data_IF_732200674963
#
_entry.id   IF_732200674963
#
_cell.length_a   1.000
_cell.length_b   1.000
_cell.length_c   1.000
_cell.angle_alpha   90.00
_cell.angle_beta   90.00
_cell.angle_gamma   90.00
#
_symmetry.space_group_name_H-M   'P 1'
#
loop_
_entity.id
_entity.type
_entity.pdbx_description
1 polymer ?
#
# COMPACT_ATOMS: atom_id res chain seq x y z
N UNK A 1 34.55 -52.19 14.79
CA UNK A 1 34.94 -51.41 14.03
C UNK A 1 34.53 -49.78 14.55
N UNK A 2 35.58 -49.17 14.60
CA UNK A 2 35.45 -47.66 15.00
C UNK A 2 35.53 -46.63 13.46
N UNK A 3 34.24 -45.90 13.28
CA UNK A 3 33.63 -45.10 12.24
C UNK A 3 34.89 -44.08 12.18
N UNK A 4 35.91 -43.54 11.51
CA UNK A 4 36.63 -42.54 11.82
C UNK A 4 36.41 -41.64 11.56
N UNK A 5 36.69 -40.14 11.93
CA UNK A 5 36.29 -38.60 11.83
C UNK A 5 36.47 -38.58 10.39
N UNK A 6 35.20 -38.05 9.85
CA UNK A 6 34.21 -37.65 8.60
C UNK A 6 35.98 -36.11 8.48
N UNK A 7 36.71 -36.42 6.92
CA UNK A 7 37.34 -35.34 6.56
C UNK A 7 36.73 -33.96 6.45
N UNK A 8 37.75 -33.34 7.04
CA UNK A 8 37.38 -31.42 6.36
C UNK A 8 36.68 -31.03 5.25
N UNK A 9 37.68 -31.89 4.41
CA UNK A 9 36.97 -31.44 3.09
C UNK A 9 35.89 -32.01 2.48
N UNK A 10 35.07 -32.84 3.31
CA UNK A 10 33.59 -33.53 3.24
C UNK A 10 32.82 -32.54 3.85
N UNK A 11 33.19 -31.76 5.30
CA UNK A 11 32.77 -30.35 5.60
C UNK A 11 32.50 -29.43 4.88
N UNK A 12 33.46 -29.12 4.23
CA UNK A 12 33.27 -27.81 3.70
C UNK A 12 32.76 -27.80 2.23
N UNK A 13 32.69 -29.05 1.41
CA UNK A 13 32.38 -29.54 0.83
C UNK A 13 30.84 -29.16 0.64
N UNK A 14 30.19 -30.01 1.76
CA UNK A 14 28.94 -30.39 2.38
C UNK A 14 28.35 -28.20 2.82
N UNK A 15 29.19 -27.70 3.34
CA UNK A 15 29.04 -26.11 3.19
C UNK A 15 28.63 -25.64 2.41
N UNK A 16 29.73 -25.80 1.57
CA UNK A 16 29.96 -25.05 0.12
C UNK A 16 28.65 -25.61 -0.93
N UNK A 17 28.21 -26.63 -1.49
CA UNK A 17 27.07 -27.35 -1.92
C UNK A 17 25.68 -26.77 -1.08
N UNK A 18 25.81 -26.66 -0.07
CA UNK A 18 24.39 -25.58 0.60
C UNK A 18 24.62 -24.18 0.73
N UNK A 19 25.91 -23.82 0.37
CA UNK A 19 25.72 -22.06 0.09
C UNK A 19 25.38 -21.91 -1.40
N UNK A 20 25.61 -22.47 -2.15
CA UNK A 20 25.22 -22.88 -3.98
C UNK A 20 24.02 -23.43 -3.92
N UNK A 21 23.16 -24.03 -3.26
CA UNK A 21 22.22 -24.35 -3.64
C UNK A 21 21.01 -23.17 -2.77
N UNK A 22 21.35 -22.50 -1.88
CA UNK A 22 21.18 -21.46 -1.51
C UNK A 22 20.71 -20.22 -2.28
N UNK A 23 21.91 -19.83 -3.01
CA UNK A 23 22.53 -18.36 -3.94
C UNK A 23 21.88 -19.30 -5.32
N UNK A 24 21.14 -20.17 -5.71
CA UNK A 24 19.78 -20.45 -6.88
C UNK A 24 18.59 -21.47 -6.70
N UNK A 25 18.33 -20.63 -5.33
CA UNK A 25 16.62 -20.44 -5.10
C UNK A 25 16.02 -19.32 -5.84
N UNK A 26 15.71 -19.65 -6.73
CA UNK A 26 14.99 -18.62 -7.31
C UNK A 26 13.89 -18.25 -6.51
N UNK A 27 13.64 -16.20 -6.41
CA UNK A 27 12.98 -15.99 -5.47
C UNK A 27 11.91 -15.66 -5.69
N UNK A 28 10.56 -16.42 -4.73
CA UNK A 28 9.15 -16.67 -4.43
C UNK A 28 8.45 -15.38 -5.46
N UNK A 29 8.02 -15.65 -6.06
CA UNK A 29 7.01 -14.62 -6.59
C UNK A 29 5.47 -15.20 -5.70
N UNK A 30 5.01 -13.25 -5.40
CA UNK A 30 4.03 -13.15 -4.84
C UNK A 30 3.44 -11.89 -5.17
N UNK A 31 1.74 -12.69 -5.75
CA UNK A 31 0.75 -11.75 -6.08
C UNK A 31 0.22 -10.92 -4.50
N UNK A 32 0.53 -9.31 -4.89
CA UNK A 32 0.07 -8.37 -3.76
C UNK A 32 -1.19 -7.95 -4.16
N UNK A 33 -2.06 -8.01 -3.94
CA UNK A 33 -3.45 -6.97 -3.78
C UNK A 33 -3.22 -6.08 -2.56
N UNK A 34 -3.27 -4.68 -2.72
CA UNK A 34 -3.11 -3.67 -1.47
C UNK A 34 -4.27 -3.01 -1.57
N UNK A 35 -5.79 -3.47 -1.13
CA UNK A 35 -6.62 -2.29 -0.75
C UNK A 35 -6.51 -1.31 -0.05
N UNK A 36 -6.69 -0.30 -1.18
CA UNK A 36 -6.40 0.92 0.07
C UNK A 36 -7.25 2.38 -0.42
N UNK A 37 -7.48 3.27 0.30
CA UNK A 37 -7.51 4.50 0.08
C UNK A 37 -6.67 5.35 0.91
N UNK A 38 -6.64 6.60 -0.15
CA UNK A 38 -5.19 7.98 -0.06
C UNK A 38 -6.21 8.52 1.60
N UNK A 39 -7.36 8.17 1.21
CA UNK A 39 -8.16 8.94 2.83
C UNK A 39 -7.31 8.45 3.70
N UNK A 40 -7.05 7.19 4.09
CA UNK A 40 -6.72 6.46 4.89
C UNK A 40 -5.25 6.65 5.45
N UNK A 41 -5.18 7.48 6.53
CA UNK A 41 -3.76 7.46 6.95
C UNK A 41 -2.98 6.14 7.63
N UNK A 42 -3.67 5.10 7.83
CA UNK A 42 -3.41 3.83 8.51
C UNK A 42 -2.92 2.90 6.87
N UNK A 43 -3.12 3.49 5.37
CA UNK A 43 -3.06 2.87 3.90
C UNK A 43 -1.41 3.60 4.13
N UNK A 44 -1.16 4.67 4.17
CA UNK A 44 0.30 5.26 4.56
C UNK A 44 0.87 4.20 5.26
N UNK A 45 1.00 4.09 6.46
CA UNK A 45 1.03 3.32 7.73
C UNK A 45 1.85 2.40 7.04
N UNK A 46 0.59 1.22 6.73
CA UNK A 46 0.66 -0.14 5.86
C UNK A 46 1.53 -0.12 4.56
N UNK A 47 1.58 0.80 3.76
CA UNK A 47 1.78 0.73 2.86
C UNK A 47 3.90 0.58 3.12
N UNK A 48 4.39 1.67 4.18
CA UNK A 48 5.74 2.06 4.10
C UNK A 48 5.99 0.61 5.05
N UNK A 49 5.24 -0.62 5.88
CA UNK A 49 5.66 -1.50 6.50
C UNK A 49 5.60 -2.66 5.59
N UNK A 50 4.68 -2.41 5.06
CA UNK A 50 5.12 -3.83 3.68
C UNK A 50 6.10 -3.58 2.69
N UNK A 51 6.53 -2.06 2.56
CA UNK A 51 7.83 -1.95 1.48
C UNK A 51 9.04 -2.04 2.90
N UNK A 52 9.06 -2.10 3.76
CA UNK A 52 10.19 -2.60 5.02
C UNK A 52 10.18 -4.15 4.76
N UNK A 53 9.12 -4.74 4.74
CA UNK A 53 9.01 -6.30 4.88
C UNK A 53 9.89 -6.38 3.44
N UNK A 54 9.07 -6.00 2.51
CA UNK A 54 9.61 -6.66 1.04
C UNK A 54 11.48 -6.09 0.99
N UNK A 55 11.53 -4.92 1.46
CA UNK A 55 13.24 -4.79 1.42
C UNK A 55 13.62 -5.63 2.17
N UNK A 56 13.40 -6.30 3.08
CA UNK A 56 13.94 -7.36 4.42
C UNK A 56 14.27 -8.78 3.64
N UNK A 57 13.27 -8.79 2.83
CA UNK A 57 13.14 -10.00 1.93
C UNK A 57 13.53 -10.13 0.99
N UNK A 58 14.53 -9.36 0.25
CA UNK A 58 15.21 -9.10 -0.95
C UNK A 58 16.08 -10.55 -1.39
N UNK A 59 15.72 -10.56 -2.80
CA UNK A 59 16.20 -12.20 -2.95
C UNK A 59 15.70 -13.12 -2.85
N UNK A 60 14.91 -12.85 -1.22
CA UNK A 60 13.67 -14.35 -1.12
C UNK A 60 12.24 -14.26 -1.76
N UNK A 61 11.69 -12.88 -1.73
CA UNK A 61 10.71 -12.67 -3.02
C UNK A 61 10.74 -11.74 -3.46
N UNK A 62 10.01 -12.05 -4.82
CA UNK A 62 9.52 -10.57 -5.60
C UNK A 62 8.11 -10.71 -5.65
N UNK A 63 7.83 -9.39 -5.02
CA UNK A 63 6.46 -8.57 -5.05
C UNK A 63 5.65 -8.45 -6.74
N UNK A 64 4.83 -8.90 -6.61
CA UNK A 64 3.90 -8.18 -7.75
C UNK A 64 2.68 -7.47 -6.81
N UNK A 65 3.38 -5.98 -7.03
CA UNK A 65 2.14 -5.22 -6.09
C UNK A 65 1.29 -4.64 -6.51
N UNK A 66 -0.13 -4.63 -6.52
CA UNK A 66 -1.18 -4.05 -7.22
C UNK A 66 -1.66 -3.08 -6.11
N UNK A 67 -2.57 -1.97 -6.48
CA UNK A 67 -3.10 -1.33 -5.80
C UNK A 67 -4.85 -1.09 -6.03
N UNK A 68 -5.66 -2.05 -5.15
CA UNK A 68 -6.86 -1.78 -5.81
C UNK A 68 -7.79 -0.62 -4.35
N UNK A 69 -8.54 -0.21 -5.70
CA UNK A 69 -9.30 0.64 -4.68
C UNK A 69 -10.63 0.76 -3.91
N UNK A 70 -10.67 1.71 -2.94
CA UNK A 70 -11.40 1.47 -1.68
C UNK A 70 -12.20 3.09 -0.98
N UNK A 71 -12.79 3.31 -1.10
CA UNK A 71 -13.52 4.47 -0.79
C UNK A 71 -14.17 4.34 0.14
N UNK A 72 -12.83 5.31 1.54
CA UNK A 72 -13.85 5.26 2.88
C UNK A 72 -15.34 5.90 2.80
N UNK A 73 -15.10 7.44 2.09
CA UNK A 73 -16.13 8.02 1.73
C UNK A 73 -17.14 8.35 0.21
N UNK A 74 -17.37 7.30 -0.31
CA UNK A 74 -17.96 6.93 -1.52
C UNK A 74 -18.70 8.31 -1.57
N UNK A 75 -19.57 8.84 -1.01
CA UNK A 75 -20.52 10.14 -1.12
C UNK A 75 -20.21 11.39 -0.35
N UNK A 76 -18.58 11.43 -0.69
CA UNK A 76 -18.25 12.88 -0.10
C UNK A 76 -18.58 13.77 -0.70
N UNK A 77 -19.37 15.02 -0.82
CA UNK A 77 -19.54 15.94 -1.56
C UNK A 77 -18.62 16.84 -1.86
N UNK A 78 -18.51 17.34 -2.84
CA UNK A 78 -17.66 18.70 -3.56
C UNK A 78 -17.28 19.52 -2.06
N UNK A 79 -15.93 19.72 -2.15
CA UNK A 79 -15.26 20.30 -1.05
C UNK A 79 -15.33 20.07 0.04
N UNK A 80 -15.40 18.58 0.01
CA UNK A 80 -15.04 17.87 0.85
C UNK A 80 -16.06 18.02 2.62
N UNK A 81 -15.69 17.92 3.69
CA UNK A 81 -15.72 18.24 5.08
C UNK A 81 -14.56 18.28 5.88
N UNK A 82 -15.15 19.20 7.09
CA UNK A 82 -13.84 19.53 8.05
C UNK A 82 -13.49 17.77 8.65
N UNK A 83 -12.12 17.74 9.22
CA UNK A 83 -11.52 16.23 9.30
C UNK A 83 -12.23 16.19 10.78
N UNK A 84 -12.50 17.27 11.81
CA UNK A 84 -12.48 16.97 12.95
C UNK A 84 -14.21 16.57 12.58
N UNK A 85 -15.58 17.62 12.44
CA UNK A 85 -16.56 17.26 12.39
C UNK A 85 -16.62 15.97 11.37
N UNK A 86 -16.09 15.54 10.73
CA UNK A 86 -16.91 14.39 9.82
C UNK A 86 -16.38 12.91 10.97
N UNK A 87 -14.78 12.89 11.86
CA UNK A 87 -14.57 12.53 12.69
C UNK A 87 -15.69 12.19 13.61
N UNK A 88 -15.85 13.15 14.63
CA UNK A 88 -17.14 13.16 15.26
C UNK A 88 -18.58 12.89 14.72
N UNK A 89 -19.05 12.68 13.70
CA UNK A 89 -20.29 12.67 13.26
C UNK A 89 -20.06 11.26 12.68
N UNK A 90 -19.23 10.28 11.78
CA UNK A 90 -18.69 9.26 11.78
C UNK A 90 -18.61 8.09 12.66
N UNK A 91 -17.69 8.42 13.91
CA UNK A 91 -16.99 7.51 14.39
C UNK A 91 -17.62 7.87 15.92
N UNK A 92 -17.87 9.14 16.29
CA UNK A 92 -18.03 9.75 17.57
C UNK A 92 -17.25 10.07 18.86
N UNK A 93 -16.16 10.59 17.73
CA UNK A 93 -15.18 10.54 18.66
C UNK A 93 -14.92 12.12 19.19
N UNK A 94 -14.10 12.37 20.24
CA UNK A 94 -14.18 13.43 20.52
C UNK A 94 -12.54 14.61 20.16
N UNK A 95 -12.80 16.15 20.09
CA UNK A 95 -11.34 15.95 20.03
C UNK A 95 -10.00 15.86 20.27
N UNK A 96 -10.06 15.40 22.06
CA UNK A 96 -9.10 14.83 22.47
C UNK A 96 -8.69 13.38 21.71
N UNK A 97 -9.56 12.85 22.03
CA UNK A 97 -9.74 11.30 21.47
C UNK A 97 -8.86 11.11 19.91
N UNK A 98 -9.23 12.78 19.09
CA UNK A 98 -8.82 12.74 17.72
C UNK A 98 -7.45 12.79 17.60
N UNK A 99 -7.11 14.02 18.98
CA UNK A 99 -5.54 14.42 18.85
C UNK A 99 -4.71 13.13 19.05
N UNK A 100 -5.29 12.14 20.11
CA UNK A 100 -4.26 11.61 20.44
C UNK A 100 -4.08 10.38 19.67
N UNK A 101 -5.09 10.37 18.79
CA UNK A 101 -5.44 9.14 17.14
C UNK A 101 -4.25 9.52 16.30
N UNK A 102 -4.34 11.05 16.26
CA UNK A 102 -3.27 11.81 15.11
C UNK A 102 -1.81 11.10 15.67
N UNK A 103 -1.53 11.58 17.15
CA UNK A 103 -0.54 11.21 17.74
C UNK A 103 0.05 9.99 17.15
N UNK A 104 -0.59 9.21 17.56
CA UNK A 104 -0.06 7.73 17.67
C UNK A 104 -0.32 7.42 15.74
N UNK A 105 -0.84 7.83 15.05
CA UNK A 105 -0.87 7.86 13.37
C UNK A 105 0.54 8.14 12.94
N UNK A 106 1.05 9.78 13.52
CA UNK A 106 2.59 10.20 13.35
C UNK A 106 3.57 9.41 13.69
N UNK A 107 3.63 9.16 15.10
CA UNK A 107 4.67 8.29 15.48
C UNK A 107 4.60 6.70 14.71
N UNK A 108 3.49 5.73 14.42
CA UNK A 108 3.32 4.98 13.69
C UNK A 108 4.52 5.40 12.04
N UNK A 109 3.83 6.27 11.57
CA UNK A 109 4.12 6.37 10.32
C UNK A 109 5.68 7.19 10.27
N UNK A 110 6.44 8.04 11.36
CA UNK A 110 7.80 7.49 11.28
C UNK A 110 8.91 6.56 11.08
N UNK A 111 7.84 5.45 12.45
CA UNK A 111 8.72 4.14 11.92
C UNK A 111 8.71 3.27 11.02
N UNK A 112 8.19 3.80 10.00
CA UNK A 112 8.00 3.22 8.41
C UNK A 112 8.20 4.25 7.29
N UNK A 113 8.98 5.87 7.80
CA UNK A 113 9.60 6.71 7.17
C UNK A 113 7.99 7.42 6.44
N UNK A 114 7.36 7.58 6.47
CA UNK A 114 6.06 8.46 6.35
C UNK A 114 5.73 9.59 7.25
N UNK A 115 6.18 10.81 6.69
CA UNK A 115 5.91 11.78 7.51
C UNK A 115 4.39 12.73 7.35
N UNK A 116 3.58 12.76 8.51
CA UNK A 116 2.30 12.87 8.48
C UNK A 116 2.26 14.64 8.59
N UNK A 117 1.48 15.18 7.92
CA UNK A 117 1.68 16.87 8.04
C UNK A 117 1.03 16.56 9.71
N UNK A 118 1.60 17.57 10.41
CA UNK A 118 1.35 17.99 12.06
C UNK A 118 0.32 18.81 12.31
N UNK A 119 -0.12 19.08 11.34
CA UNK A 119 -2.06 20.06 11.35
C UNK A 119 -2.78 18.98 10.97
N UNK A 120 -2.42 18.06 10.26
CA UNK A 120 -3.43 17.16 9.90
C UNK A 120 -3.88 17.37 8.61
N UNK A 121 -4.74 16.89 7.70
CA UNK A 121 -4.85 16.92 6.54
C UNK A 121 -6.34 18.01 6.28
N UNK A 122 -6.52 18.30 7.35
CA UNK A 122 -7.54 19.98 7.11
C UNK A 122 -9.15 19.35 7.43
N UNK A 123 -8.99 18.76 6.04
CA UNK A 123 -10.44 18.23 5.17
C UNK A 123 -10.22 16.93 5.20
N UNK A 124 -11.52 16.61 4.76
CA UNK A 124 -11.53 15.05 3.90
C UNK A 124 -12.62 15.42 2.86
N UNK A 125 -12.16 14.61 1.89
CA UNK A 125 -11.45 15.03 0.05
C UNK A 125 -12.73 13.22 -0.39
N UNK A 126 -13.47 14.22 -1.86
CA UNK A 126 -13.55 12.58 -2.07
C UNK A 126 -12.49 12.26 -3.26
N UNK A 127 -12.15 10.47 -3.18
CA UNK A 127 -11.17 9.82 -3.46
C UNK A 127 -10.95 9.32 -4.90
N UNK A 128 -12.17 9.26 -5.51
CA UNK A 128 -12.63 9.04 -6.69
C UNK A 128 -11.88 8.83 -7.88
N UNK A 129 -11.32 10.39 -8.46
CA UNK A 129 -10.73 10.50 -9.19
C UNK A 129 -8.81 9.79 -9.24
N UNK A 130 -8.49 10.31 -7.95
CA UNK A 130 -7.41 9.57 -7.63
C UNK A 130 -7.50 8.23 -7.52
N UNK A 131 -8.46 7.14 -7.89
CA UNK A 131 -8.34 5.90 -7.89
C UNK A 131 -8.90 5.55 -8.75
N UNK A 132 -9.26 6.85 -9.85
CA UNK A 132 -8.94 6.15 -11.55
C UNK A 132 -7.70 6.62 -12.37
N UNK A 133 -6.98 7.25 -11.36
CA UNK A 133 -5.56 7.48 -11.98
C UNK A 133 -4.78 6.60 -11.91
N UNK A 134 -4.63 6.35 -10.30
CA UNK A 134 -4.54 4.87 -9.34
C UNK A 134 -4.25 3.53 -10.55
N UNK A 135 -5.95 3.58 -11.30
CA UNK A 135 -6.06 2.00 -12.08
C UNK A 135 -5.96 2.23 -13.22
N UNK A 136 -5.48 4.03 -14.11
CA UNK A 136 -5.00 4.36 -15.30
C UNK A 136 -3.63 3.09 -15.40
N UNK A 137 -2.91 4.08 -14.26
CA UNK A 137 -1.15 4.20 -13.80
C UNK A 137 -1.17 2.78 -13.66
N UNK A 138 -1.88 1.93 -13.47
CA UNK A 138 -1.28 0.08 -13.34
C UNK A 138 -1.95 -0.77 -14.18
N UNK A 139 -2.98 -0.25 -15.29
CA UNK A 139 -3.20 -0.78 -16.61
C UNK A 139 -2.21 -0.25 -18.02
N UNK A 140 -1.99 0.93 -17.84
CA UNK A 140 -1.33 1.57 -19.19
C UNK A 140 0.16 2.02 -18.69
N UNK A 141 0.51 2.45 -17.79
CA UNK A 141 1.51 3.22 -17.00
C UNK A 141 2.92 2.23 -16.94
N UNK A 142 4.38 2.55 -17.40
CA UNK A 142 5.37 1.71 -17.27
C UNK A 142 5.08 1.03 -15.81
N UNK A 143 6.32 -0.38 -15.49
CA UNK A 143 5.98 -1.02 -14.37
C UNK A 143 6.30 -0.53 -13.13
N UNK A 144 5.91 -0.49 -11.79
CA UNK A 144 6.22 0.52 -11.05
C UNK A 144 5.15 2.07 -10.80
N UNK A 145 5.03 2.18 -12.02
CA UNK A 145 4.46 3.64 -12.19
C UNK A 145 2.98 3.74 -11.31
N UNK A 146 2.17 3.06 -10.97
CA UNK A 146 1.19 2.84 -10.11
C UNK A 146 1.77 2.65 -8.49
N UNK A 147 2.70 1.91 -8.15
CA UNK A 147 3.46 2.45 -7.12
C UNK A 147 3.75 3.85 -6.29
N UNK A 148 4.50 4.29 -7.51
CA UNK A 148 4.86 5.36 -7.62
C UNK A 148 3.56 6.82 -7.41
N UNK A 149 3.42 6.57 -8.27
CA UNK A 149 1.45 7.42 -8.16
C UNK A 149 0.74 7.17 -6.39
N UNK A 150 1.10 6.41 -5.75
CA UNK A 150 0.05 5.93 -4.95
C UNK A 150 0.91 6.27 -3.72
N UNK A 151 2.48 6.23 -3.96
CA UNK A 151 2.76 6.85 -2.64
C UNK A 151 2.61 8.60 -2.63
N UNK A 152 2.64 8.85 -4.44
CA UNK A 152 3.16 10.42 -4.29
C UNK A 152 1.98 11.09 -3.76
N UNK A 153 0.59 10.24 -4.20
CA UNK A 153 -0.94 10.67 -3.58
C UNK A 153 -0.93 10.82 -2.32
N UNK A 154 -0.52 9.52 -1.50
CA UNK A 154 -0.40 9.77 -0.20
C UNK A 154 0.40 11.33 0.83
N UNK A 155 1.37 11.02 0.08
CA UNK A 155 2.14 12.21 0.82
C UNK A 155 1.52 13.31 0.01
N UNK A 156 1.04 13.73 -0.86
CA UNK A 156 0.16 15.12 -1.18
C UNK A 156 -0.76 15.30 -0.48
N UNK A 157 -1.83 14.23 -0.22
CA UNK A 157 -2.83 13.99 1.12
C UNK A 157 -2.32 14.24 2.25
N UNK A 158 -1.49 12.96 2.86
CA UNK A 158 -1.62 12.85 4.06
C UNK A 158 -0.35 13.44 4.71
N UNK A 159 0.43 13.80 3.95
CA UNK A 159 1.74 14.39 4.28
C UNK A 159 1.80 16.02 3.88
N UNK A 160 1.35 16.54 3.09
CA UNK A 160 1.33 17.81 2.71
C UNK A 160 -0.23 18.65 2.79
N UNK A 161 -0.81 18.08 3.24
CA UNK A 161 -2.47 18.60 3.32
C UNK A 161 -3.19 18.75 2.21
N UNK A 162 -2.77 19.04 0.80
CA UNK A 162 -3.28 18.74 -0.50
C UNK A 162 -4.60 19.01 -0.73
N UNK A 163 -5.41 19.42 -1.72
CA UNK A 163 -6.19 18.80 -1.92
C UNK A 163 -6.58 18.15 -3.23
N UNK A 164 -7.13 17.04 -2.88
CA UNK A 164 -6.52 15.98 -3.54
C UNK A 164 -7.99 16.01 -4.44
N UNK A 165 -9.56 16.48 -4.47
CA UNK A 165 -10.50 16.30 -5.38
C UNK A 165 -9.80 17.63 -6.23
N UNK A 166 -8.61 18.17 -5.92
CA UNK A 166 -8.87 19.12 -7.14
C UNK A 166 -7.80 18.33 -8.27
N UNK A 167 -8.15 18.43 -9.68
CA UNK A 167 -7.38 18.00 -10.93
C UNK A 167 -6.43 18.73 -11.04
N UNK A 168 -5.71 20.14 -10.52
CA UNK A 168 -4.89 21.11 -10.64
C UNK A 168 -3.47 19.75 -9.97
N UNK A 169 -4.24 19.38 -8.78
CA UNK A 169 -3.29 19.09 -7.75
C UNK A 169 -3.18 17.63 -8.33
N UNK A 170 -4.07 16.74 -8.57
CA UNK A 170 -4.35 15.69 -9.30
C UNK A 170 -3.01 14.95 -10.29
N UNK A 171 -3.17 16.35 -11.12
CA UNK A 171 -2.31 16.51 -12.52
C UNK A 171 -0.66 16.52 -12.41
N UNK A 172 -0.73 17.95 -10.90
CA UNK A 172 0.79 17.96 -10.59
C UNK A 172 1.32 16.73 -9.97
N UNK A 173 0.91 15.82 -9.01
CA UNK A 173 1.03 14.73 -8.51
C UNK A 173 1.22 13.69 -9.82
N UNK A 174 0.73 13.37 -10.57
CA UNK A 174 0.86 12.92 -12.08
C UNK A 174 2.36 13.08 -12.75
N UNK A 175 2.47 14.06 -13.12
CA UNK A 175 3.57 14.95 -13.21
C UNK A 175 4.89 14.51 -12.39
N UNK A 176 4.85 14.95 -10.95
CA UNK A 176 5.53 14.16 -10.13
C UNK A 176 6.79 12.72 -10.69
N UNK A 177 5.40 11.85 -10.91
CA UNK A 177 5.99 10.57 -10.74
C UNK A 177 6.56 10.60 -12.30
N UNK A 178 6.33 11.38 -13.15
CA UNK A 178 6.71 11.17 -14.83
C UNK A 178 5.30 10.07 -15.57
N UNK A 179 4.35 10.51 -14.81
CA UNK A 179 3.39 9.65 -16.08
C UNK A 179 3.03 10.99 -17.31
N UNK A 180 2.01 10.51 -17.60
CA UNK A 180 1.40 11.37 -19.50
C UNK A 180 0.06 12.17 -18.55
N UNK A 181 0.64 13.75 -18.49
CA UNK A 181 -0.35 14.55 -17.81
C UNK A 181 -1.40 14.75 -18.64
N UNK A 182 -1.19 14.60 -19.98
CA UNK A 182 -2.11 15.06 -20.67
C UNK A 182 -3.77 13.90 -21.14
N UNK A 183 -2.74 12.51 -21.12
CA UNK A 183 -3.93 11.25 -20.73
C UNK A 183 -4.20 11.65 -19.42
N UNK A 184 -3.81 11.59 -18.17
CA UNK A 184 -4.42 11.64 -17.21
C UNK A 184 -5.33 13.26 -17.21
N UNK A 185 -5.27 14.27 -17.79
CA UNK A 185 -6.10 15.58 -17.88
C UNK A 185 -7.69 14.70 -18.65
N UNK A 186 -7.49 13.81 -19.61
CA UNK A 186 -8.20 13.16 -20.14
C UNK A 186 -9.15 12.42 -19.74
N UNK A 187 -8.67 11.30 -18.53
CA UNK A 187 -8.98 10.69 -17.94
C UNK A 187 -10.15 11.62 -16.87
N UNK A 188 -9.53 13.05 -16.13
CA UNK A 188 -10.13 13.35 -15.00
C UNK A 188 -11.65 14.12 -16.04
N UNK A 189 -11.64 14.69 -17.18
CA UNK A 189 -12.40 15.37 -17.86
C UNK A 189 -13.26 14.30 -18.12
N UNK A 190 -13.21 13.08 -18.19
CA UNK A 190 -14.14 12.42 -18.77
C UNK A 190 -14.82 11.08 -17.82
N UNK A 191 -15.10 10.21 -17.98
CA UNK A 191 -15.88 8.97 -17.36
C UNK A 191 -15.24 7.85 -17.32
N UNK A 192 -13.80 7.96 -18.06
CA UNK A 192 -12.92 6.90 -18.46
C UNK A 192 -12.34 6.37 -17.09
N UNK A 193 -12.49 4.89 -17.07
CA UNK A 193 -12.20 4.12 -15.47
C UNK A 193 -13.26 3.57 -15.04
N UNK A 194 -14.00 5.14 -14.96
CA UNK A 194 -15.42 4.49 -14.02
C UNK A 194 -16.06 3.82 -13.40
N UNK A 195 -16.38 3.02 -14.24
CA UNK A 195 -17.13 1.97 -14.44
C UNK A 195 -16.30 0.43 -13.53
N UNK A 196 -15.01 0.78 -14.28
CA UNK A 196 -13.77 -0.54 -13.91
C UNK A 196 -13.48 -0.46 -12.05
N UNK A 197 -13.45 1.29 -12.11
CA UNK A 197 -13.22 1.78 -10.49
C UNK A 197 -14.02 0.72 -9.45
N UNK A 198 -15.51 1.13 -9.70
CA UNK A 198 -16.54 0.83 -8.98
C UNK A 198 -16.70 -0.65 -9.21
N UNK A 199 -16.60 -1.51 -10.37
CA UNK A 199 -16.89 -2.89 -10.13
C UNK A 199 -15.74 -3.51 -9.44
N UNK A 200 -14.08 -3.00 -9.55
CA UNK A 200 -13.13 -3.59 -8.27
C UNK A 200 -13.69 -3.37 -7.40
N UNK A 201 -14.16 -2.38 -6.82
CA UNK A 201 -14.67 -1.99 -5.59
C UNK A 201 -15.62 -2.80 -5.02
N UNK A 202 -16.86 -2.82 -5.71
CA UNK A 202 -17.80 -3.80 -5.19
C UNK A 202 -17.10 -5.28 -5.62
N UNK A 203 -16.21 -5.58 -5.63
CA UNK A 203 -15.52 -7.15 -6.04
C UNK A 203 -15.42 -7.58 -4.62
N UNK A 204 -14.35 -6.47 -3.88
CA UNK A 204 -13.35 -6.55 -2.97
C UNK A 204 -14.65 -5.98 -1.96
N UNK A 205 -15.77 -5.68 -2.05
CA UNK A 205 -17.10 -5.40 -0.96
C UNK A 205 -17.30 -6.55 -0.49
N UNK A 206 -17.78 -7.30 -1.93
CA UNK A 206 -18.68 -8.46 -1.75
C UNK A 206 -17.84 -9.94 -1.01
N UNK A 207 -16.16 -9.95 -1.43
CA UNK A 207 -15.33 -10.63 -1.16
C UNK A 207 -15.11 -10.00 0.82
N UNK A 208 -15.53 -9.28 1.07
CA UNK A 208 -15.60 -9.23 2.54
C UNK A 208 -14.88 -7.92 3.02
N UNK A 209 -14.02 -7.34 2.50
CA UNK A 209 -12.95 -6.07 2.07
C UNK A 209 -14.06 -5.06 3.28
N UNK A 210 -14.16 -4.77 4.05
CA UNK A 210 -14.95 -3.59 4.84
C UNK A 210 -14.01 -2.38 5.42
N UNK A 211 -12.88 -2.69 5.27
CA UNK A 211 -11.68 -1.96 5.81
C UNK A 211 -10.33 -2.09 5.40
N UNK A 212 -9.49 -1.09 5.54
CA UNK A 212 -8.71 -0.76 4.68
C UNK A 212 -7.55 -0.01 5.73
N UNK A 213 -6.43 -0.50 5.35
CA UNK A 213 -5.44 -1.71 4.14
C UNK A 213 -6.11 -2.87 4.78
N UNK A 214 -6.34 -3.28 3.49
CA UNK A 214 -6.24 -4.93 3.43
C UNK A 214 -5.38 -5.85 2.40
N UNK A 215 -4.28 -6.55 2.93
CA UNK A 215 -3.36 -6.68 1.98
C UNK A 215 -3.84 -8.25 1.92
N UNK A 216 -3.54 -8.87 0.30
CA UNK A 216 -4.47 -9.85 0.05
C UNK A 216 -2.73 -10.77 -1.02
N UNK A 217 -2.64 -11.67 0.00
CA UNK A 217 -1.27 -12.38 -0.76
C UNK A 217 -2.10 -13.57 -1.53
N UNK A 218 -1.85 -13.73 -2.49
CA UNK A 218 -2.05 -14.98 -3.76
C UNK A 218 -3.47 -15.36 -3.95
N UNK A 219 -4.17 -13.98 -3.75
CA UNK A 219 -5.63 -14.21 -3.99
C UNK A 219 -6.33 -14.91 -2.66
N UNK A 220 -5.37 -15.00 -1.40
CA UNK A 220 -5.68 -16.01 -0.22
C UNK A 220 -5.50 -15.89 0.99
N UNK A 221 -4.76 -15.29 1.34
CA UNK A 221 -4.15 -15.02 2.44
C UNK A 221 -4.37 -13.71 2.48
N UNK A 222 -5.07 -13.14 3.21
CA UNK A 222 -5.58 -11.52 3.86
C UNK A 222 -4.63 -11.29 5.44
N UNK A 223 -3.86 -10.00 4.96
CA UNK A 223 -3.69 -9.20 6.33
C UNK A 223 -4.39 -7.93 6.24
N UNK A 224 -5.11 -7.79 7.75
CA UNK A 224 -5.83 -6.55 8.04
C UNK A 224 -5.11 -5.24 8.45
N UNK A 225 -5.48 -3.99 7.87
CA UNK A 225 -4.97 -2.64 8.93
C UNK A 225 -3.08 -2.60 8.23
N UNK A 226 -3.05 -1.52 9.00
CA UNK A 226 -1.66 -1.01 9.07
C UNK A 226 -0.52 -2.06 9.75
N UNK A 227 -0.58 -3.11 9.74
CA UNK A 227 0.74 -4.28 10.54
C UNK A 227 1.50 -3.69 10.39
N UNK A 228 2.81 -4.01 11.24
CA UNK A 228 3.99 -3.60 11.97
C UNK A 228 4.77 -4.25 10.90
N UNK A 229 5.92 -3.82 9.97
CA UNK A 229 6.88 -4.56 9.37
C UNK A 229 7.28 -6.30 9.51
N UNK A 230 7.20 -6.24 10.67
CA UNK A 230 7.56 -7.63 11.16
C UNK A 230 6.53 -8.72 10.86
N UNK A 231 5.47 -8.42 11.20
CA UNK A 231 4.04 -8.82 10.97
C UNK A 231 3.93 -9.05 9.05
N UNK A 232 4.03 -8.60 8.02
CA UNK A 232 4.37 -8.84 6.85
C UNK A 232 5.79 -9.60 6.46
N UNK A 233 6.69 -9.27 6.95
CA UNK A 233 7.81 -10.32 6.61
C UNK A 233 7.57 -11.48 7.04
N UNK A 234 7.18 -12.17 8.36
CA UNK A 234 6.65 -13.45 8.57
C UNK A 234 5.62 -13.99 7.79
N UNK A 235 4.83 -13.40 7.21
CA UNK A 235 3.68 -13.79 6.77
C UNK A 235 4.02 -13.91 5.35
N UNK A 236 5.21 -13.09 4.65
CA UNK A 236 5.37 -13.33 3.16
C UNK A 236 6.57 -14.30 3.18
N UNK A 237 7.43 -14.40 4.20
CA UNK A 237 8.18 -15.60 4.25
C UNK A 237 7.19 -16.98 4.39
N UNK A 238 6.33 -16.94 4.99
CA UNK A 238 5.81 -18.01 5.34
C UNK A 238 5.23 -18.54 4.00
N UNK A 239 4.21 -17.84 3.48
CA UNK A 239 3.68 -18.03 2.39
C UNK A 239 4.48 -18.65 0.95
N UNK A 240 5.98 -17.60 0.97
CA UNK A 240 7.05 -17.76 -0.12
C UNK A 240 7.58 -19.56 0.20
N UNK A 241 7.32 -19.82 1.12
CA UNK A 241 8.40 -21.16 1.45
C UNK A 241 7.03 -22.39 1.31
N UNK A 242 5.84 -21.89 1.43
CA UNK A 242 4.64 -22.72 0.82
C UNK A 242 4.11 -23.76 2.71
N UNK A 243 4.50 -23.14 3.60
CA UNK A 243 4.32 -23.13 5.05
C UNK A 243 2.79 -22.89 5.45
N UNK A 244 2.31 -22.02 4.64
CA UNK A 244 0.34 -21.86 5.02
C UNK A 244 -0.07 -22.29 3.80
#
# INVERSE_FOLDING_TARGET
MESGPCSPIFQYLRQYLVFIQKSFAMAATLKIDFVSDIACPWCAVGLGALEQALGQLKGEVQANLHFQPFELNPHMGPGGQDLGEHLTEKYGSTPEQQAQIRANISARGEEVGFKFNPGGRGRVYNTFNAHRLLHWAGVKGPEGSQHALKRALLEAYQGRAEVVESDDVLLAVVASVGLDVAEAQSILSSDTYAQEVREIQRFYQQAGIHSVPAVIINDKHLISGGQPAAVFEQALRRIASGEV
#
